data_IF_425988779066
#
_entry.id   IF_425988779066
#
_cell.length_a   1.000
_cell.length_b   1.000
_cell.length_c   1.000
_cell.angle_alpha   90.00
_cell.angle_beta   90.00
_cell.angle_gamma   90.00
#
_symmetry.space_group_name_H-M   'P 1'
#
loop_
_entity.id
_entity.type
_entity.pdbx_description
1 polymer ?
#
# COMPACT_ATOMS: atom_id res chain seq x y z
N UNK A 1 -10.85 -19.38 -54.64
CA UNK A 1 -9.44 -19.01 -55.40
C UNK A 1 -8.77 -18.17 -54.00
N UNK A 2 -7.23 -18.73 -53.44
CA UNK A 2 -6.94 -18.28 -52.44
C UNK A 2 -6.28 -16.74 -53.21
N UNK A 3 -6.19 -15.75 -52.24
CA UNK A 3 -5.75 -14.41 -52.50
C UNK A 3 -4.18 -14.51 -52.35
N UNK A 4 -3.60 -15.28 -51.62
CA UNK A 4 -2.03 -14.67 -51.05
C UNK A 4 -1.12 -15.57 -52.12
N UNK A 5 -1.62 -16.48 -53.03
CA UNK A 5 -0.57 -15.70 -54.50
C UNK A 5 -0.40 -14.90 -54.89
N UNK A 6 -1.00 -13.81 -55.09
CA UNK A 6 -0.88 -12.58 -55.60
C UNK A 6 -0.08 -11.61 -55.27
N UNK A 7 0.01 -11.36 -53.55
CA UNK A 7 0.87 -10.32 -52.58
C UNK A 7 2.54 -11.73 -52.68
N UNK A 8 3.31 -11.84 -53.92
CA UNK A 8 4.76 -11.42 -53.74
C UNK A 8 5.23 -10.77 -53.03
N UNK A 9 5.93 -10.20 -52.15
CA UNK A 9 6.35 -9.22 -51.59
C UNK A 9 7.56 -8.75 -52.13
N UNK A 10 8.27 -9.82 -52.80
CA UNK A 10 9.90 -9.84 -53.12
C UNK A 10 9.67 -9.16 -55.37
N UNK A 11 8.36 -9.53 -55.38
CA UNK A 11 8.25 -8.85 -56.82
C UNK A 11 7.81 -7.72 -56.64
N UNK A 12 7.03 -6.67 -55.40
CA UNK A 12 6.92 -5.84 -55.35
C UNK A 12 7.84 -4.87 -54.84
N UNK A 13 8.73 -5.31 -54.09
CA UNK A 13 10.03 -4.53 -53.93
C UNK A 13 10.89 -4.13 -55.14
N UNK A 14 11.14 -5.41 -56.13
CA UNK A 14 11.76 -4.95 -57.57
C UNK A 14 11.33 -4.03 -58.66
N UNK A 15 9.84 -4.33 -58.53
CA UNK A 15 9.20 -3.45 -59.38
C UNK A 15 9.01 -2.31 -58.85
N UNK A 16 8.48 -1.53 -57.29
CA UNK A 16 9.00 -0.36 -57.22
C UNK A 16 10.58 0.14 -57.34
N UNK A 17 11.25 -0.68 -57.33
CA UNK A 17 13.03 -0.30 -57.61
C UNK A 17 13.50 0.42 -58.85
N UNK A 18 12.79 -0.62 -60.04
CA UNK A 18 12.72 -0.42 -61.39
C UNK A 18 12.03 0.71 -61.31
N UNK A 19 11.03 1.03 -60.85
CA UNK A 19 10.30 2.47 -61.16
C UNK A 19 10.91 3.56 -60.50
N UNK A 20 11.35 3.21 -59.78
CA UNK A 20 11.90 4.38 -58.32
C UNK A 20 13.34 4.98 -59.44
N UNK A 21 14.29 4.52 -59.79
CA UNK A 21 15.45 4.45 -60.89
C UNK A 21 15.19 5.45 -61.68
N UNK A 22 13.60 5.41 -62.77
CA UNK A 22 13.78 6.39 -63.62
C UNK A 22 13.80 7.11 -63.30
N UNK A 23 13.60 8.17 -64.41
CA UNK A 23 14.43 9.86 -64.49
C UNK A 23 12.85 10.71 -64.42
N UNK A 24 12.56 10.64 -62.93
CA UNK A 24 11.10 11.36 -62.99
C UNK A 24 11.17 12.00 -61.68
N UNK A 25 10.87 13.68 -62.24
CA UNK A 25 11.60 14.92 -61.21
C UNK A 25 11.08 15.20 -59.81
N UNK A 26 9.79 14.29 -60.03
CA UNK A 26 8.90 14.32 -58.44
C UNK A 26 9.67 13.19 -57.84
N UNK A 27 10.18 11.95 -58.08
CA UNK A 27 10.65 10.90 -57.07
C UNK A 27 11.26 11.43 -55.84
N UNK A 28 12.10 12.47 -55.42
CA UNK A 28 12.82 12.69 -54.36
C UNK A 28 11.55 13.84 -53.46
N UNK A 29 10.50 14.59 -54.46
CA UNK A 29 9.34 15.40 -53.60
C UNK A 29 8.51 14.53 -52.54
N UNK A 30 8.42 12.99 -53.85
CA UNK A 30 7.20 12.14 -53.37
C UNK A 30 7.81 11.10 -52.22
N UNK A 31 9.03 11.12 -52.15
CA UNK A 31 9.72 10.23 -50.59
C UNK A 31 9.70 11.41 -49.65
N UNK A 32 10.14 12.41 -49.98
CA UNK A 32 10.72 13.70 -49.14
C UNK A 32 9.04 13.44 -48.07
N UNK A 33 7.28 13.55 -48.53
CA UNK A 33 6.30 13.86 -48.18
C UNK A 33 6.00 12.43 -47.45
N UNK A 34 6.58 11.54 -48.12
CA UNK A 34 5.99 9.93 -47.02
C UNK A 34 6.91 9.49 -46.38
N UNK A 35 7.93 10.17 -45.98
CA UNK A 35 8.75 10.36 -44.78
C UNK A 35 8.58 10.99 -43.56
N UNK A 36 7.63 12.17 -43.83
CA UNK A 36 7.18 13.00 -42.84
C UNK A 36 6.22 12.21 -41.50
N UNK A 37 5.42 11.38 -41.30
CA UNK A 37 5.22 11.17 -41.06
C UNK A 37 6.05 10.07 -39.90
N UNK A 38 6.60 9.14 -40.40
CA UNK A 38 7.66 8.52 -39.75
C UNK A 38 8.66 9.69 -38.57
N UNK A 39 9.05 10.87 -39.32
CA UNK A 39 9.86 11.79 -39.00
C UNK A 39 8.92 12.33 -37.63
N UNK A 40 7.62 12.29 -37.84
CA UNK A 40 6.61 13.31 -37.13
C UNK A 40 7.23 12.53 -35.41
N UNK A 41 6.55 10.96 -35.56
CA UNK A 41 6.50 9.91 -34.76
C UNK A 41 7.67 9.53 -34.27
N UNK A 42 9.16 9.53 -34.45
CA UNK A 42 10.26 9.49 -33.92
C UNK A 42 10.70 11.08 -33.46
N UNK A 43 10.20 11.92 -33.86
CA UNK A 43 10.35 13.20 -32.87
C UNK A 43 9.48 13.29 -31.89
N UNK A 44 8.32 12.63 -31.93
CA UNK A 44 7.80 12.65 -30.60
C UNK A 44 8.22 11.90 -29.55
N UNK A 45 8.62 10.24 -30.09
CA UNK A 45 8.95 9.21 -29.01
C UNK A 45 10.09 9.80 -28.31
N UNK A 46 11.32 10.65 -29.19
CA UNK A 46 12.93 10.84 -28.73
C UNK A 46 12.10 11.90 -27.58
N UNK A 47 11.10 12.56 -27.89
CA UNK A 47 10.83 13.40 -26.53
C UNK A 47 10.78 13.31 -24.99
N UNK A 48 10.25 11.94 -25.03
CA UNK A 48 10.45 10.70 -23.60
C UNK A 48 11.46 11.46 -23.09
N UNK A 49 11.40 11.83 -21.81
CA UNK A 49 12.58 11.63 -21.00
C UNK A 49 11.86 10.37 -19.65
N UNK A 50 12.46 9.45 -19.58
CA UNK A 50 11.94 8.30 -18.71
C UNK A 50 12.83 8.71 -17.29
N UNK A 51 12.25 9.50 -16.02
CA UNK A 51 13.22 9.00 -15.27
C UNK A 51 13.10 7.85 -14.67
N UNK A 52 14.16 7.51 -13.98
CA UNK A 52 14.81 6.24 -13.47
C UNK A 52 14.02 6.53 -11.87
N UNK A 53 13.33 5.14 -11.75
CA UNK A 53 13.12 4.98 -10.20
C UNK A 53 14.08 5.33 -9.13
N UNK A 54 13.90 5.78 -7.86
CA UNK A 54 14.86 6.31 -6.79
C UNK A 54 15.80 5.12 -6.89
N UNK A 55 16.78 4.64 -6.00
CA UNK A 55 17.43 4.34 -5.70
C UNK A 55 16.68 3.38 -4.43
N UNK A 56 16.37 2.35 -3.62
CA UNK A 56 16.22 1.96 -2.36
C UNK A 56 17.13 2.46 -1.40
N UNK A 57 16.42 3.20 0.00
CA UNK A 57 17.31 3.58 0.71
C UNK A 57 18.21 2.51 1.75
N UNK A 58 19.23 2.56 1.74
CA UNK A 58 20.02 1.80 2.79
C UNK A 58 19.43 2.66 3.86
N UNK A 59 19.28 0.89 4.91
CA UNK A 59 19.03 1.38 6.52
C UNK A 59 19.82 0.43 7.02
N UNK A 60 20.39 1.95 8.18
CA UNK A 60 21.35 1.26 9.41
C UNK A 60 20.99 0.97 10.40
N UNK A 61 21.02 -0.66 11.23
CA UNK A 61 20.46 -0.92 12.23
C UNK A 61 21.27 -0.44 13.66
N UNK A 62 20.90 0.33 13.97
CA UNK A 62 21.75 0.17 15.78
C UNK A 62 21.34 -0.29 16.76
N UNK A 63 21.68 -1.52 16.99
CA UNK A 63 21.35 -2.40 18.12
C UNK A 63 22.00 -2.33 19.54
N UNK A 64 21.00 -2.16 20.15
CA UNK A 64 21.71 -2.53 22.00
C UNK A 64 22.46 -3.13 22.67
N UNK A 65 21.93 -4.62 21.75
CA UNK A 65 22.24 -5.90 21.88
C UNK A 65 23.44 -6.72 21.65
N UNK A 66 24.24 -7.26 21.90
CA UNK A 66 25.48 -8.00 21.63
C UNK A 66 25.17 -9.27 20.31
N UNK A 67 25.31 -9.30 19.28
CA UNK A 67 24.71 -10.10 18.33
C UNK A 67 25.56 -11.57 18.63
N UNK A 68 26.24 -11.50 19.75
CA UNK A 68 26.88 -12.85 19.94
C UNK A 68 26.25 -13.55 20.81
N UNK A 69 25.38 -12.94 21.74
CA UNK A 69 24.29 -12.90 23.22
C UNK A 69 23.83 -14.75 22.68
N UNK A 70 24.08 -16.01 23.46
CA UNK A 70 23.28 -17.08 23.31
C UNK A 70 22.16 -17.26 23.85
N UNK A 71 21.13 -17.97 23.18
CA UNK A 71 19.80 -18.38 23.25
C UNK A 71 19.30 -18.26 25.07
N UNK A 72 20.43 -18.88 25.85
CA UNK A 72 20.29 -19.12 26.92
C UNK A 72 20.13 -17.25 28.15
N UNK A 73 21.15 -16.96 27.13
CA UNK A 73 21.52 -15.47 28.55
C UNK A 73 19.64 -14.25 27.56
N UNK A 74 19.54 -14.38 26.28
CA UNK A 74 18.52 -14.02 25.93
C UNK A 74 17.18 -14.32 26.78
N UNK A 75 17.16 -15.82 27.16
CA UNK A 75 15.68 -16.04 27.80
C UNK A 75 15.82 -15.48 29.57
N UNK A 76 17.45 -15.79 29.99
CA UNK A 76 17.69 -15.39 31.56
C UNK A 76 16.68 -13.63 31.22
N UNK A 77 17.37 -12.85 30.17
CA UNK A 77 17.24 -11.32 30.61
C UNK A 77 15.54 -11.51 30.39
N UNK A 78 15.16 -12.00 29.17
CA UNK A 78 13.47 -11.76 28.87
C UNK A 78 13.00 -12.31 30.11
N UNK A 79 13.29 -13.19 31.13
CA UNK A 79 12.82 -13.64 32.43
C UNK A 79 13.17 -12.52 33.41
N UNK A 80 13.74 -12.04 33.92
CA UNK A 80 14.32 -10.81 34.97
C UNK A 80 13.57 -9.75 34.23
N UNK A 81 13.09 -9.25 32.63
CA UNK A 81 12.54 -8.26 32.74
C UNK A 81 10.85 -8.61 32.65
N UNK A 82 10.59 -9.59 32.49
CA UNK A 82 9.20 -10.03 32.50
C UNK A 82 8.60 -10.12 34.33
N UNK A 83 9.34 -10.34 34.79
CA UNK A 83 9.30 -10.46 36.70
C UNK A 83 8.72 -9.02 36.72
N UNK A 84 10.00 -8.10 36.64
CA UNK A 84 10.19 -6.39 36.90
C UNK A 84 8.62 -5.89 35.91
N UNK A 85 8.37 -6.15 35.05
CA UNK A 85 7.26 -6.10 34.04
C UNK A 85 5.91 -5.91 35.15
N UNK A 86 5.74 -7.33 35.67
CA UNK A 86 4.71 -7.71 36.26
C UNK A 86 4.71 -7.34 37.70
N UNK A 87 5.36 -6.83 38.17
CA UNK A 87 5.74 -6.23 39.59
C UNK A 87 5.40 -4.92 39.14
N UNK A 88 5.49 -4.11 38.23
CA UNK A 88 5.13 -3.25 37.86
C UNK A 88 3.68 -2.56 37.69
N UNK A 89 2.87 -3.80 36.92
CA UNK A 89 1.60 -4.11 36.77
C UNK A 89 0.80 -4.52 37.72
N UNK A 90 1.29 -5.18 38.60
CA UNK A 90 0.45 -5.03 40.01
C UNK A 90 0.48 -4.41 40.30
N UNK A 91 1.33 -3.35 40.96
CA UNK A 91 1.14 -2.20 41.47
C UNK A 91 0.55 -0.75 41.18
N UNK A 92 0.93 -1.05 39.77
CA UNK A 92 0.05 0.15 39.09
C UNK A 92 -1.64 -0.51 38.60
N UNK A 93 -2.07 -1.43 39.16
CA UNK A 93 -3.10 -2.22 39.04
C UNK A 93 -3.74 -1.51 40.34
N UNK A 94 -3.36 -2.04 41.65
CA UNK A 94 -2.98 -1.51 43.06
C UNK A 94 -3.72 0.44 43.30
N UNK A 95 -2.77 0.57 42.66
CA UNK A 95 -2.66 2.58 42.73
C UNK A 95 -3.39 2.50 41.74
N UNK A 96 -4.29 2.40 40.60
CA UNK A 96 -4.94 2.57 39.41
C UNK A 96 -6.75 2.15 40.42
N UNK A 97 -6.72 1.10 41.39
CA UNK A 97 -7.84 0.57 42.35
C UNK A 97 -8.06 1.54 43.96
N UNK A 98 -7.35 2.29 43.77
CA UNK A 98 -7.02 3.18 45.08
C UNK A 98 -7.35 4.37 44.65
N UNK A 99 -7.09 4.64 43.45
CA UNK A 99 -7.52 6.12 42.83
C UNK A 99 -9.13 5.90 42.56
N UNK A 100 -9.24 4.90 42.16
CA UNK A 100 -11.00 4.84 41.65
C UNK A 100 -11.72 4.93 43.02
N UNK A 101 -11.45 4.40 44.11
CA UNK A 101 -11.77 4.12 45.19
C UNK A 101 -11.93 5.75 45.94
N UNK A 102 -10.72 6.31 45.64
CA UNK A 102 -10.52 7.40 46.49
C UNK A 102 -11.41 8.68 45.72
N UNK A 103 -11.68 8.56 44.44
CA UNK A 103 -12.57 9.39 43.37
C UNK A 103 -13.70 9.39 43.87
N UNK A 104 -14.56 7.99 44.09
CA UNK A 104 -15.90 7.78 44.60
C UNK A 104 -16.24 7.86 45.74
N UNK A 105 -15.71 7.72 46.73
CA UNK A 105 -15.44 8.37 47.65
C UNK A 105 -15.39 9.80 48.25
N UNK A 106 -14.63 10.15 47.35
CA UNK A 106 -14.55 11.67 47.37
C UNK A 106 -15.56 12.39 46.61
N UNK A 107 -16.65 12.07 45.80
CA UNK A 107 -17.48 12.18 44.84
C UNK A 107 -18.96 11.69 45.81
N UNK A 108 -18.67 11.22 46.44
CA UNK A 108 -20.10 10.38 47.51
C UNK A 108 -19.91 11.78 48.31
N UNK A 109 -19.19 12.21 48.99
CA UNK A 109 -18.63 13.01 50.22
C UNK A 109 -19.18 14.29 49.93
N UNK A 110 -18.97 14.78 48.46
CA UNK A 110 -19.61 16.10 47.45
C UNK A 110 -20.47 15.76 47.45
N UNK A 111 -21.66 14.85 47.73
CA UNK A 111 -22.97 14.71 47.43
C UNK A 111 -23.45 14.55 46.06
N UNK A 112 -22.07 13.84 45.21
CA UNK A 112 -22.74 13.02 43.98
C UNK A 112 -23.41 11.36 43.82
N UNK A 113 -24.15 10.64 42.93
CA UNK A 113 -24.90 10.03 43.31
C UNK A 113 -23.75 9.38 42.24
N UNK A 114 -22.47 8.61 42.67
CA UNK A 114 -21.59 7.87 42.45
C UNK A 114 -22.33 6.59 41.92
N UNK A 115 -23.22 5.93 42.64
CA UNK A 115 -23.28 4.45 41.91
C UNK A 115 -24.54 4.63 40.46
N UNK A 116 -25.14 5.84 40.25
CA UNK A 116 -26.41 6.38 39.43
C UNK A 116 -25.29 6.88 38.30
N UNK A 117 -23.77 7.32 38.54
CA UNK A 117 -22.92 7.97 37.65
C UNK A 117 -22.29 6.47 36.45
N UNK A 118 -21.75 5.76 37.55
CA UNK A 118 -21.54 4.46 37.33
C UNK A 118 -22.24 3.33 36.36
N UNK A 119 -23.72 3.53 36.72
CA UNK A 119 -24.44 2.86 35.88
C UNK A 119 -24.42 3.26 34.10
N UNK A 120 -25.39 4.79 34.53
CA UNK A 120 -24.99 5.30 33.51
C UNK A 120 -23.57 5.14 32.39
N UNK A 121 -22.42 5.58 33.18
CA UNK A 121 -21.26 4.90 31.93
C UNK A 121 -21.49 3.81 31.57
N UNK A 122 -21.52 2.62 32.55
CA UNK A 122 -21.44 1.07 31.89
C UNK A 122 -22.69 1.04 30.45
N UNK A 123 -23.46 1.73 31.09
CA UNK A 123 -24.64 1.26 29.50
C UNK A 123 -24.00 2.37 28.13
N UNK A 124 -23.60 3.64 28.51
CA UNK A 124 -23.17 4.22 27.66
C UNK A 124 -21.93 3.69 26.92
N UNK A 125 -20.91 2.62 27.46
CA UNK A 125 -20.05 2.01 26.91
C UNK A 125 -20.66 0.94 26.16
N UNK A 126 -21.65 0.08 27.03
CA UNK A 126 -21.90 -0.85 25.61
C UNK A 126 -22.58 -1.01 24.47
N UNK A 127 -23.14 0.37 24.40
CA UNK A 127 -23.50 0.90 23.25
C UNK A 127 -22.55 1.37 22.73
N UNK A 128 -21.58 1.85 22.85
CA UNK A 128 -19.95 2.24 22.04
C UNK A 128 -19.43 1.23 21.46
N UNK A 129 -19.44 0.17 22.11
CA UNK A 129 -18.83 -1.52 21.48
C UNK A 129 -19.86 -1.45 21.26
N UNK A 130 -20.83 -2.13 20.89
CA UNK A 130 -22.04 -2.07 20.17
C UNK A 130 -21.80 -2.03 18.58
N UNK A 131 -21.47 -0.47 18.74
CA UNK A 131 -21.89 0.27 17.55
C UNK A 131 -20.11 0.25 17.10
N UNK A 132 -19.47 -0.11 17.32
CA UNK A 132 -17.89 -0.36 17.39
C UNK A 132 -18.08 -1.63 16.86
N UNK A 133 -18.51 -2.72 17.14
CA UNK A 133 -18.65 -3.84 16.90
C UNK A 133 -19.40 -4.15 15.34
N UNK A 134 -20.52 -3.48 15.10
CA UNK A 134 -21.17 -2.95 13.95
C UNK A 134 -20.49 -2.64 13.01
N UNK A 135 -19.75 -0.85 13.63
CA UNK A 135 -18.91 -0.63 12.33
C UNK A 135 -17.47 -1.64 11.89
N UNK A 136 -16.84 -2.28 12.66
CA UNK A 136 -16.19 -3.23 12.16
C UNK A 136 -16.45 -4.28 11.20
N UNK A 137 -18.06 -5.10 11.98
CA UNK A 137 -18.87 -5.97 10.84
C UNK A 137 -19.24 -5.22 9.46
N UNK A 138 -19.39 -4.02 9.45
CA UNK A 138 -19.74 -3.16 7.99
C UNK A 138 -18.40 -3.49 7.31
N UNK A 139 -17.30 -3.17 8.09
CA UNK A 139 -16.00 -3.09 7.62
C UNK A 139 -15.38 -4.33 6.52
N UNK A 140 -15.88 -5.20 7.34
CA UNK A 140 -14.94 -6.58 6.89
C UNK A 140 -16.16 -7.03 5.96
N UNK A 141 -17.54 -6.89 5.93
CA UNK A 141 -19.05 -7.11 4.98
C UNK A 141 -18.01 -6.70 3.83
N UNK A 142 -17.87 -5.59 3.92
CA UNK A 142 -17.65 -4.17 2.23
C UNK A 142 -16.29 -5.21 1.85
N UNK A 143 -15.34 -5.25 2.47
CA UNK A 143 -13.87 -6.39 1.91
C UNK A 143 -14.33 -7.51 1.28
N UNK A 144 -15.56 -8.69 1.95
CA UNK A 144 -15.86 -9.51 1.02
C UNK A 144 -16.57 -9.08 -0.43
N UNK A 145 -17.46 -8.57 -0.04
CA UNK A 145 -18.20 -7.56 -1.50
C UNK A 145 -17.63 -7.03 -3.00
N UNK A 146 -15.98 -6.25 -1.96
CA UNK A 146 -15.02 -6.09 -2.61
C UNK A 146 -14.19 -7.08 -3.72
N UNK A 147 -13.81 -8.05 -2.94
CA UNK A 147 -13.55 -9.32 -3.25
C UNK A 147 -13.90 -9.81 -4.30
N UNK A 148 -15.89 -9.87 -4.79
CA UNK A 148 -16.29 -10.65 -5.66
C UNK A 148 -16.59 -9.87 -7.30
N UNK A 149 -16.55 -8.08 -6.84
CA UNK A 149 -16.58 -7.88 -8.41
C UNK A 149 -14.93 -7.64 -9.24
N UNK A 150 -13.73 -8.03 -8.47
CA UNK A 150 -12.97 -8.11 -9.22
C UNK A 150 -12.74 -9.23 -11.01
N UNK A 151 -13.03 -8.48 -11.95
CA UNK A 151 -12.80 -9.12 -12.86
C UNK A 151 -11.57 -9.72 -12.88
N UNK A 152 -11.43 -11.22 -13.74
CA UNK A 152 -9.90 -12.01 -13.55
C UNK A 152 -9.85 -11.81 -14.79
N UNK A 153 -8.38 -11.41 -15.08
CA UNK A 153 -7.40 -10.91 -16.23
C UNK A 153 -6.38 -11.14 -16.01
#
# INVERSE_FOLDING_TARGET
>A
MSSLSRFNPKTGVVDFWHEFRKPNPLRWPILAVSMIPFGVIFWWLSSETVYKDPPRPEIEYITTYDPQRSDEEIMASNLENQEVKDLREAEERRLAERKRDLYKALGAAAGMDVDAIAAEADARRAEEEAAEEQRRAEMFGRTETRGEDRPEG
#
